data_IF_136628599930
#
_entry.id   IF_136628599930
#
_cell.length_a   1.000
_cell.length_b   1.000
_cell.length_c   1.000
_cell.angle_alpha   90.00
_cell.angle_beta   90.00
_cell.angle_gamma   90.00
#
_symmetry.space_group_name_H-M   'P 1'
#
loop_
_entity.id
_entity.type
_entity.pdbx_description
1 polymer ?
#
# COMPACT_ATOMS: atom_id res chain seq x y z
N UNK A 1 4.85 -4.56 -8.62
CA UNK A 1 5.03 -3.17 -8.81
C UNK A 1 6.31 -3.09 -8.60
N UNK A 2 6.44 -1.58 -9.57
CA UNK A 2 8.35 -1.63 -10.21
C UNK A 2 8.39 0.10 -10.18
N UNK A 3 10.00 -0.43 -9.62
CA UNK A 3 10.30 1.55 -9.66
C UNK A 3 11.67 0.89 -10.80
N UNK A 4 11.51 1.88 -11.89
CA UNK A 4 12.31 1.52 -13.47
C UNK A 4 12.33 -0.18 -13.73
N UNK A 5 13.00 -0.52 -13.69
CA UNK A 5 13.10 -2.30 -13.91
C UNK A 5 13.09 -2.93 -12.54
N UNK A 6 13.70 -3.02 -11.71
CA UNK A 6 13.50 -3.40 -10.34
C UNK A 6 11.79 -3.99 -10.04
N UNK A 7 11.74 -4.96 -9.18
CA UNK A 7 10.25 -5.36 -8.52
C UNK A 7 10.56 -4.96 -7.00
N UNK A 8 9.55 -4.04 -6.72
CA UNK A 8 9.72 -3.14 -5.17
C UNK A 8 8.76 -3.61 -4.71
N UNK A 9 7.55 -4.47 -4.99
CA UNK A 9 6.15 -5.26 -4.27
C UNK A 9 5.34 -5.45 -5.12
N UNK A 10 3.96 -5.82 -4.51
CA UNK A 10 3.11 -6.33 -5.07
C UNK A 10 1.24 -5.65 -4.84
N UNK A 11 0.66 -5.98 -5.52
CA UNK A 11 -0.87 -5.43 -5.51
C UNK A 11 -2.11 -6.19 -5.81
N UNK A 12 -2.96 -6.12 -4.84
CA UNK A 12 -4.47 -6.83 -4.99
C UNK A 12 -5.62 -6.56 -4.91
N UNK A 13 -6.17 -6.53 -5.39
CA UNK A 13 -7.58 -6.08 -5.96
C UNK A 13 -8.66 -6.30 -4.95
N UNK A 14 -9.34 -5.72 -4.49
CA UNK A 14 -10.08 -5.65 -2.78
C UNK A 14 -11.18 -4.80 -3.20
N UNK A 15 -12.34 -5.16 -2.51
CA UNK A 15 -13.27 -4.46 -2.11
C UNK A 15 -13.75 -3.40 -1.34
N UNK A 16 -13.84 -2.65 -0.58
CA UNK A 16 -14.01 -2.41 1.11
C UNK A 16 -15.32 -2.70 1.68
N UNK A 17 -15.41 -3.02 2.79
CA UNK A 17 -16.97 -3.01 3.70
C UNK A 17 -17.91 -2.07 2.89
N UNK A 18 -17.67 -0.85 2.31
CA UNK A 18 -18.55 -0.04 1.94
C UNK A 18 -18.86 -0.13 0.14
N UNK A 19 -18.36 -1.45 -0.26
CA UNK A 19 -18.36 -1.86 -1.88
C UNK A 19 -17.90 -0.58 -2.87
N UNK A 20 -16.54 -0.17 -2.20
CA UNK A 20 -15.42 0.47 -2.95
C UNK A 20 -14.13 -0.21 -3.23
N UNK A 21 -13.90 0.11 -4.76
CA UNK A 21 -12.61 -1.09 -5.11
C UNK A 21 -11.71 -0.37 -4.61
N UNK A 22 -10.48 -1.16 -4.23
CA UNK A 22 -8.97 -0.75 -4.28
C UNK A 22 -8.13 -1.61 -4.80
N UNK A 23 -6.75 -1.43 -4.65
CA UNK A 23 -5.81 -1.85 -4.49
C UNK A 23 -4.69 -1.99 -3.32
N UNK A 24 -4.96 -2.90 -2.21
CA UNK A 24 -4.01 -3.48 -1.23
C UNK A 24 -2.39 -3.40 -1.97
N UNK A 25 -1.61 -2.75 -1.27
CA UNK A 25 -0.72 -2.83 -1.79
C UNK A 25 0.49 -2.30 -0.45
N UNK A 26 1.25 -3.57 -1.20
CA UNK A 26 2.68 -4.08 -0.38
C UNK A 26 4.17 -3.50 -0.76
N UNK A 27 4.60 -2.21 -0.51
CA UNK A 27 5.85 -2.35 -0.93
C UNK A 27 7.15 -2.74 -0.04
N UNK A 28 8.21 -3.81 -0.48
CA UNK A 28 8.57 -4.81 0.25
C UNK A 28 10.20 -4.45 -0.54
N UNK A 29 10.72 -3.17 -0.49
CA UNK A 29 12.05 -3.59 -0.73
C UNK A 29 12.84 -3.36 0.21
N UNK A 30 14.34 -4.17 -0.01
CA UNK A 30 15.25 -3.98 0.91
C UNK A 30 15.78 -2.64 1.00
N UNK A 31 15.40 -1.89 0.49
CA UNK A 31 16.09 0.03 0.96
C UNK A 31 15.10 0.57 2.23
N UNK A 32 13.76 -0.26 2.07
CA UNK A 32 13.14 0.42 3.12
C UNK A 32 13.31 -0.25 4.32
N UNK A 33 13.54 0.43 5.52
CA UNK A 33 13.40 -0.61 7.13
C UNK A 33 12.19 -1.72 7.66
N UNK A 34 11.48 -1.22 6.70
CA UNK A 34 10.27 -2.14 6.92
C UNK A 34 9.34 -2.46 5.59
N UNK A 35 8.38 -3.23 5.17
CA UNK A 35 7.31 -3.35 4.57
C UNK A 35 6.57 -2.19 4.82
N UNK A 36 6.20 -1.37 3.39
CA UNK A 36 4.94 -1.07 3.68
C UNK A 36 3.96 -1.46 3.32
N UNK A 37 2.60 -1.13 3.97
CA UNK A 37 1.18 -1.84 3.59
C UNK A 37 -0.02 -0.62 3.32
N UNK A 38 0.20 -0.14 1.99
CA UNK A 38 -0.62 0.97 1.76
C UNK A 38 -2.14 0.54 0.57
N UNK A 39 -3.24 1.13 0.91
CA UNK A 39 -4.36 0.94 -0.11
C UNK A 39 -4.44 1.87 -1.23
N UNK A 40 -4.45 1.80 -2.34
CA UNK A 40 -4.64 2.61 -3.59
C UNK A 40 -5.90 2.75 -3.90
N UNK A 41 -6.67 4.14 -4.16
CA UNK A 41 -7.94 3.90 -4.32
C UNK A 41 -7.67 5.00 -5.80
N UNK A 42 -8.63 4.69 -7.24
CA UNK A 42 -8.99 5.53 -7.93
C UNK A 42 -9.85 6.53 -7.27
N UNK A 43 -9.51 7.95 -8.10
CA UNK A 43 -9.94 9.22 -7.87
C UNK A 43 -10.95 9.61 -8.99
N UNK A 44 -12.04 11.11 -9.09
CA UNK A 44 -12.26 11.00 -9.75
C UNK A 44 -11.16 11.99 -10.73
N UNK A 45 -11.15 11.93 -12.21
CA UNK A 45 -10.54 12.14 -13.37
C UNK A 45 -8.99 11.79 -13.52
N UNK A 46 -9.18 10.50 -12.94
CA UNK A 46 -7.90 9.66 -12.90
C UNK A 46 -7.10 9.84 -12.21
N UNK A 47 -6.88 10.57 -11.23
CA UNK A 47 -6.16 10.78 -9.84
C UNK A 47 -6.28 9.48 -9.09
N UNK A 48 -5.01 9.07 -8.35
CA UNK A 48 -5.29 7.86 -7.36
C UNK A 48 -4.80 8.60 -6.20
N UNK A 49 -5.04 8.07 -5.09
CA UNK A 49 -4.74 8.52 -3.49
C UNK A 49 -3.91 6.92 -3.11
N UNK A 50 -2.80 7.47 -2.79
CA UNK A 50 -2.49 6.03 -1.87
C UNK A 50 -1.64 6.46 -0.28
N UNK A 51 -3.17 5.78 0.17
CA UNK A 51 -3.12 6.26 1.56
C UNK A 51 -2.74 4.68 2.62
N UNK A 52 -1.60 5.22 3.45
CA UNK A 52 -0.50 4.25 4.31
C UNK A 52 -0.33 5.00 5.39
N UNK A 53 -0.25 4.24 6.52
CA UNK A 53 0.12 4.50 7.92
C UNK A 53 1.10 4.69 8.28
N UNK A 54 2.04 5.32 9.41
CA UNK A 54 3.79 4.74 9.58
C UNK A 54 3.32 3.95 10.87
N UNK A 55 4.04 2.74 10.79
CA UNK A 55 3.72 2.29 12.45
C UNK A 55 4.06 2.86 13.61
N UNK A 56 3.23 3.30 14.53
CA UNK A 56 3.76 4.10 15.78
C UNK A 56 4.64 2.94 16.50
N UNK A 57 5.95 3.05 17.05
CA UNK A 57 6.70 2.31 17.66
C UNK A 57 6.25 1.57 19.48
N UNK A 58 5.17 1.74 18.79
CA UNK A 58 4.67 1.73 20.51
C UNK A 58 3.72 0.39 20.02
N UNK A 59 3.13 -1.04 19.16
CA UNK A 59 2.75 -1.93 19.16
C UNK A 59 3.54 -3.25 19.34
N UNK A 60 4.23 -3.59 20.33
CA UNK A 60 4.42 -5.06 20.32
C UNK A 60 5.34 -5.44 21.72
N UNK A 61 5.13 -4.88 22.58
CA UNK A 61 5.46 -5.82 24.00
C UNK A 61 4.67 -6.59 24.90
N UNK A 62 3.87 -8.12 24.14
CA UNK A 62 3.67 -8.68 24.40
C UNK A 62 3.87 -10.16 24.07
#
# INVERSE_FOLDING_TARGET
>A
IFAGRAEIGAAWKKTSNEGRDYLSVKLDDPSLPAPILANLFEMEGGEFELIWSRPNGNRSRE
#
